data_IF_738113207739
#
_entry.id   IF_738113207739
#
_cell.length_a   1.000
_cell.length_b   1.000
_cell.length_c   1.000
_cell.angle_alpha   90.00
_cell.angle_beta   90.00
_cell.angle_gamma   90.00
#
_symmetry.space_group_name_H-M   'P 1'
#
loop_
_entity.id
_entity.type
_entity.pdbx_description
1 polymer ?
#
# COMPACT_ATOMS: atom_id res chain seq x y z
N UNK A 1 10.73 35.94 -24.28
CA UNK A 1 9.17 35.26 -24.42
C UNK A 1 9.90 33.87 -24.10
N UNK A 2 8.85 33.00 -22.80
CA UNK A 2 9.33 31.67 -22.54
C UNK A 2 10.19 31.17 -22.75
N UNK A 3 10.92 30.32 -21.63
CA UNK A 3 10.41 29.18 -20.68
C UNK A 3 11.40 28.03 -20.40
N UNK A 4 11.92 27.97 -19.74
CA UNK A 4 11.05 26.52 -18.66
C UNK A 4 11.62 26.54 -17.05
N UNK A 5 10.83 26.78 -16.35
CA UNK A 5 11.55 26.04 -14.60
C UNK A 5 10.97 24.65 -14.85
N UNK A 6 12.21 24.43 -14.80
CA UNK A 6 12.68 22.63 -14.55
C UNK A 6 12.43 22.18 -13.09
N UNK A 7 11.26 22.59 -12.29
CA UNK A 7 11.19 22.32 -10.95
C UNK A 7 11.09 20.66 -10.72
N UNK A 8 12.70 20.41 -10.71
CA UNK A 8 12.45 18.92 -10.27
C UNK A 8 12.36 18.83 -8.62
N UNK A 9 10.80 18.37 -8.85
CA UNK A 9 10.57 17.35 -7.60
C UNK A 9 11.41 16.96 -6.59
N UNK A 10 12.20 17.18 -5.92
CA UNK A 10 12.73 16.50 -4.71
C UNK A 10 11.83 15.73 -4.52
N UNK A 11 12.22 13.93 -4.51
CA UNK A 11 11.71 13.21 -4.62
C UNK A 11 11.93 12.92 -3.26
N UNK A 12 11.35 12.59 -2.14
CA UNK A 12 11.46 12.79 -0.86
C UNK A 12 12.20 11.15 -0.84
N UNK A 13 13.09 11.24 0.10
CA UNK A 13 14.11 9.51 0.23
C UNK A 13 12.90 9.08 0.69
N UNK A 14 12.36 7.92 -0.43
CA UNK A 14 11.78 6.40 0.28
C UNK A 14 12.50 5.68 0.74
N UNK A 15 12.53 5.15 2.08
CA UNK A 15 13.38 4.19 2.87
C UNK A 15 13.50 2.62 2.00
N UNK A 16 12.74 2.97 1.13
CA UNK A 16 12.42 1.59 0.42
C UNK A 16 13.28 1.59 -1.26
N UNK A 17 14.08 2.55 -1.51
CA UNK A 17 15.26 2.93 -2.83
C UNK A 17 15.69 1.47 -3.03
N UNK A 18 15.67 0.47 -3.92
CA UNK A 18 16.14 -0.31 -4.20
C UNK A 18 15.44 -1.82 -4.32
N UNK A 19 14.06 -1.93 -3.72
CA UNK A 19 13.70 -3.43 -4.05
C UNK A 19 13.05 -3.14 -5.82
N UNK A 20 13.02 -4.56 -6.45
CA UNK A 20 12.23 -4.46 -7.26
C UNK A 20 10.96 -4.08 -7.23
N UNK A 21 9.90 -3.70 -8.02
CA UNK A 21 8.10 -3.50 -8.02
C UNK A 21 8.02 -4.87 -7.68
N UNK A 22 8.50 -6.23 -8.33
CA UNK A 22 7.62 -7.34 -8.25
C UNK A 22 8.13 -8.04 -6.64
N UNK A 23 9.11 -7.46 -5.70
CA UNK A 23 9.75 -7.77 -4.81
C UNK A 23 9.04 -6.84 -3.90
N UNK A 24 8.80 -5.25 -4.24
CA UNK A 24 7.50 -5.13 -3.17
C UNK A 24 6.17 -5.15 -3.28
N UNK A 25 5.57 -5.74 -4.28
CA UNK A 25 4.80 -6.52 -4.52
C UNK A 25 4.19 -7.72 -3.59
N UNK A 26 5.29 -8.31 -3.38
CA UNK A 26 5.28 -9.27 -2.74
C UNK A 26 5.67 -9.80 -0.95
N UNK A 27 6.22 -8.23 -0.89
CA UNK A 27 6.66 -7.58 0.87
C UNK A 27 4.78 -6.91 1.14
N UNK A 28 4.34 -6.53 0.32
CA UNK A 28 3.25 -5.62 0.48
C UNK A 28 2.02 -6.76 0.90
N UNK A 29 1.96 -7.43 0.09
CA UNK A 29 0.73 -8.68 0.57
C UNK A 29 1.26 -9.76 2.17
N UNK A 30 2.95 -9.91 2.73
CA UNK A 30 2.81 -10.28 3.66
C UNK A 30 2.53 -9.04 4.54
N UNK A 31 3.04 -7.61 4.45
CA UNK A 31 2.36 -6.50 5.81
C UNK A 31 1.20 -7.11 6.05
N UNK A 32 -0.07 -6.96 4.79
CA UNK A 32 -0.98 -6.67 4.57
C UNK A 32 -1.50 -7.89 5.96
N UNK A 33 -1.16 -9.20 5.36
CA UNK A 33 -1.53 -10.41 6.03
C UNK A 33 -1.31 -10.44 7.34
N UNK A 34 0.16 -10.15 7.61
CA UNK A 34 0.76 -9.80 9.40
C UNK A 34 -0.16 -8.66 9.55
N UNK A 35 -0.59 -7.73 9.61
CA UNK A 35 -1.41 -6.92 9.74
C UNK A 35 -3.15 -7.07 10.76
N UNK A 36 -3.46 -7.95 9.66
CA UNK A 36 -4.74 -8.80 9.66
C UNK A 36 -4.91 -9.67 11.16
N UNK A 37 -3.57 -10.13 10.78
CA UNK A 37 -3.42 -11.49 12.00
C UNK A 37 -3.21 -10.66 13.35
N UNK A 38 -2.22 -9.53 13.13
CA UNK A 38 -2.18 -8.83 14.80
C UNK A 38 -3.68 -7.92 14.98
N UNK A 39 -4.24 -7.32 14.19
CA UNK A 39 -5.53 -7.27 14.60
C UNK A 39 -6.49 -8.02 15.78
N UNK A 40 -6.38 -9.49 14.58
CA UNK A 40 -7.23 -10.46 15.25
C UNK A 40 -6.77 -11.22 16.79
N UNK A 41 -5.66 -10.72 16.73
CA UNK A 41 -4.50 -11.29 17.92
C UNK A 41 -5.03 -10.02 19.43
N UNK A 42 -4.98 -8.88 18.82
CA UNK A 42 -5.25 -8.08 20.04
C UNK A 42 -6.27 -7.94 20.50
N UNK A 43 -7.82 -8.51 19.74
CA UNK A 43 -9.02 -8.81 20.05
C UNK A 43 -9.06 -10.12 20.58
N UNK A 44 -8.24 -10.78 21.35
CA UNK A 44 -8.37 -11.48 21.90
C UNK A 44 -8.36 -11.22 23.83
N UNK A 45 -9.23 -11.75 24.28
CA UNK A 45 -9.69 -11.45 25.88
C UNK A 45 -8.38 -11.87 26.98
N UNK A 46 -7.05 -12.19 26.33
CA UNK A 46 -6.22 -12.67 27.23
C UNK A 46 -5.08 -12.03 27.76
N UNK A 47 -4.80 -11.03 27.04
CA UNK A 47 -3.79 -9.80 27.26
C UNK A 47 -4.05 -9.04 28.04
N UNK A 48 -3.30 -8.88 29.31
CA UNK A 48 -3.22 -7.70 29.69
C UNK A 48 -2.61 -6.42 29.04
N UNK A 49 -2.35 -5.48 30.15
CA UNK A 49 -2.04 -3.96 29.10
C UNK A 49 -0.84 -4.01 29.04
N UNK A 50 0.30 -4.67 29.43
CA UNK A 50 2.25 -4.87 28.74
C UNK A 50 1.85 -5.63 27.63
N UNK A 51 0.97 -6.29 27.18
CA UNK A 51 1.06 -7.31 25.80
C UNK A 51 0.32 -6.35 24.59
N UNK A 52 -0.93 -5.48 25.12
CA UNK A 52 -1.74 -4.36 24.47
C UNK A 52 -0.45 -3.59 23.66
N UNK A 53 0.41 -3.24 23.90
CA UNK A 53 1.39 -1.97 24.22
C UNK A 53 2.47 -2.27 22.97
N UNK A 54 2.76 -3.96 23.65
CA UNK A 54 3.94 -4.41 22.39
C UNK A 54 3.10 -4.23 21.05
N UNK A 55 1.75 -4.98 21.12
CA UNK A 55 1.22 -5.26 19.82
C UNK A 55 0.75 -4.47 19.25
N UNK A 56 0.69 -2.67 19.84
CA UNK A 56 0.13 -1.69 19.64
C UNK A 56 1.62 -1.18 18.41
N UNK A 57 2.67 -1.05 19.28
CA UNK A 57 4.10 -0.78 18.98
C UNK A 57 4.31 -1.80 17.32
N UNK A 58 3.73 -3.00 17.40
CA UNK A 58 4.06 -3.57 16.26
C UNK A 58 3.47 -3.38 14.97
N UNK A 59 2.06 -3.54 15.72
CA UNK A 59 1.30 -2.75 14.29
C UNK A 59 1.47 -1.65 13.88
N UNK A 60 1.77 -0.63 14.44
CA UNK A 60 2.29 0.69 14.02
C UNK A 60 3.28 0.78 12.81
N UNK A 61 4.56 0.32 13.38
CA UNK A 61 5.44 -0.14 12.24
C UNK A 61 5.30 -0.89 11.47
N UNK A 62 4.55 -2.02 11.17
CA UNK A 62 3.45 -2.30 9.91
C UNK A 62 3.22 -1.79 9.25
N UNK A 63 2.03 -0.72 9.68
CA UNK A 63 1.36 -0.14 9.41
C UNK A 63 2.20 1.04 8.35
N UNK A 64 3.04 1.66 9.24
CA UNK A 64 3.87 2.57 8.90
C UNK A 64 4.64 1.69 7.42
N UNK A 65 5.47 0.67 7.29
CA UNK A 65 6.15 0.07 6.16
C UNK A 65 5.34 -0.59 5.43
N UNK A 66 4.22 -0.53 5.17
CA UNK A 66 3.03 -1.39 4.63
C UNK A 66 2.75 0.10 3.68
N UNK A 67 2.27 1.23 4.07
CA UNK A 67 1.98 2.49 3.46
C UNK A 67 3.42 3.20 2.99
N UNK A 68 4.55 3.04 3.17
CA UNK A 68 5.88 3.17 2.40
C UNK A 68 5.80 2.65 1.24
N UNK A 69 5.17 1.01 1.40
CA UNK A 69 5.59 0.35 -0.01
C UNK A 69 4.40 0.68 -1.11
N UNK A 70 3.18 0.56 -0.36
CA UNK A 70 2.06 1.37 -1.00
C UNK A 70 2.47 2.32 -1.78
N UNK A 71 2.89 3.49 -1.18
CA UNK A 71 3.51 4.73 -1.88
C UNK A 71 4.44 4.18 -3.23
N UNK A 72 5.50 3.33 -2.60
CA UNK A 72 6.78 2.74 -3.75
C UNK A 72 5.66 2.08 -5.40
N UNK A 73 4.68 1.17 -4.90
CA UNK A 73 4.20 0.59 -5.81
C UNK A 73 2.76 2.28 -6.21
N UNK A 74 3.02 2.71 -5.60
CA UNK A 74 2.09 3.66 -7.03
C UNK A 74 2.91 4.49 -7.92
N UNK A 75 4.33 4.96 -7.31
CA UNK A 75 5.13 5.85 -8.20
C UNK A 75 5.85 5.09 -8.97
N UNK A 76 5.89 3.30 -9.13
CA UNK A 76 6.32 2.41 -9.45
C UNK A 76 5.74 1.96 -10.88
N UNK A 77 6.19 2.11 -11.91
CA UNK A 77 5.71 1.69 -13.25
C UNK A 77 5.78 0.06 -13.34
N UNK A 78 4.04 -0.69 -13.15
CA UNK A 78 4.62 -1.84 -13.64
C UNK A 78 4.60 -2.88 -15.13
N UNK A 79 5.57 -3.44 -14.41
CA UNK A 79 6.46 -4.56 -15.85
C UNK A 79 4.91 -5.25 -16.32
N UNK A 80 4.15 -6.03 -15.75
CA UNK A 80 3.30 -7.41 -16.10
C UNK A 80 2.14 -6.72 -15.28
N UNK A 81 1.02 -8.02 -15.91
CA UNK A 81 0.06 -7.67 -15.08
C UNK A 81 -0.54 -8.08 -13.83
N UNK A 82 0.56 -9.20 -13.07
CA UNK A 82 0.54 -9.32 -11.40
C UNK A 82 0.43 -7.90 -10.81
N UNK A 83 1.57 -7.27 -11.04
CA UNK A 83 1.98 -5.56 -10.53
C UNK A 83 0.83 -4.91 -10.71
N UNK A 84 0.37 -4.91 -12.16
CA UNK A 84 -0.65 -3.44 -12.57
C UNK A 84 -1.96 -4.07 -11.56
N UNK A 85 -1.96 -5.55 -11.18
CA UNK A 85 -3.47 -5.56 -10.81
C UNK A 85 -3.04 -5.46 -9.00
N UNK A 86 -2.07 -5.45 -8.58
CA UNK A 86 -1.76 -5.26 -7.05
C UNK A 86 -1.32 -4.07 -7.48
N UNK A 87 -0.90 -3.35 -8.11
CA UNK A 87 -0.70 -1.28 -7.52
C UNK A 87 -2.45 -0.98 -8.01
N UNK A 88 -3.12 -1.37 -8.81
CA UNK A 88 -4.50 -1.24 -8.84
C UNK A 88 -5.05 -1.35 -7.01
N UNK A 89 -5.16 -2.82 -6.82
CA UNK A 89 -5.76 -3.04 -5.54
C UNK A 89 -4.91 -1.87 -4.03
N UNK A 90 -3.85 -1.66 -4.33
CA UNK A 90 -3.21 -0.50 -3.59
C UNK A 90 -4.07 0.49 -3.87
N UNK A 91 -3.97 0.96 -4.75
CA UNK A 91 -4.98 2.50 -4.79
C UNK A 91 -6.05 2.31 -4.27
N UNK A 92 -7.26 1.39 -4.89
CA UNK A 92 -8.53 0.47 -4.43
C UNK A 92 -8.63 1.15 -2.74
N UNK A 93 -7.31 0.06 -2.22
CA UNK A 93 -7.37 0.08 -0.81
C UNK A 93 -7.23 1.41 -0.16
N UNK A 94 -6.29 2.40 -0.51
CA UNK A 94 -6.06 3.88 -0.23
C UNK A 94 -6.98 4.52 -0.30
N UNK A 95 -7.82 4.72 -1.48
CA UNK A 95 -9.21 5.44 -1.25
C UNK A 95 -10.44 4.78 -0.78
N UNK A 96 -9.99 3.41 -0.73
CA UNK A 96 -11.76 3.21 0.43
C UNK A 96 -11.17 3.91 2.25
N UNK A 97 -9.80 4.24 2.26
CA UNK A 97 -9.37 4.50 3.74
C UNK A 97 -9.79 5.76 4.02
N UNK A 98 -9.43 6.56 2.60
CA UNK A 98 -9.66 8.09 2.66
C UNK A 98 -11.57 8.05 2.57
N UNK A 99 -12.18 7.29 2.51
CA UNK A 99 -13.74 6.99 2.62
C UNK A 99 -14.85 7.98 1.63
N UNK A 100 -14.61 9.34 1.54
CA UNK A 100 -15.02 10.44 1.22
C UNK A 100 -15.18 10.45 -0.44
N UNK A 101 -14.70 9.81 -1.11
CA UNK A 101 -14.90 9.58 -2.84
C UNK A 101 -15.09 8.59 -3.26
N UNK A 102 -16.66 7.55 -3.08
CA UNK A 102 -17.15 6.58 -3.82
C UNK A 102 -16.37 6.69 -5.42
N UNK A 103 -16.35 7.81 -6.46
CA UNK A 103 -16.24 7.94 -7.64
C UNK A 103 -15.03 7.43 -8.03
N UNK A 104 -13.81 7.58 -7.45
CA UNK A 104 -12.08 6.89 -7.17
C UNK A 104 -12.51 5.62 -7.68
N UNK A 105 -12.96 5.05 -6.30
CA UNK A 105 -13.01 3.60 -5.95
C UNK A 105 -13.71 2.98 -6.96
N UNK A 106 -14.94 3.49 -7.43
CA UNK A 106 -15.66 2.88 -8.71
C UNK A 106 -14.38 2.41 -10.11
N UNK A 107 -13.94 3.29 -10.33
CA UNK A 107 -13.18 3.50 -11.18
C UNK A 107 -11.77 2.30 -10.98
N UNK A 108 -11.45 2.18 -9.90
CA UNK A 108 -10.42 1.75 -9.99
C UNK A 108 -10.78 -0.34 -9.61
N UNK A 109 -12.06 -0.38 -9.10
CA UNK A 109 -12.51 -1.86 -9.83
C UNK A 109 -13.05 -2.31 -10.72
N UNK A 110 -13.24 -1.15 -11.84
CA UNK A 110 -13.24 -1.52 -12.82
C UNK A 110 -11.95 -1.91 -13.75
N UNK A 111 -10.95 -1.08 -13.45
CA UNK A 111 -9.53 -1.94 -13.80
C UNK A 111 -9.35 -3.11 -13.25
N UNK A 112 -10.38 -3.75 -11.88
CA UNK A 112 -9.61 -5.03 -11.65
C UNK A 112 -10.92 -5.99 -11.81
N UNK A 113 -11.99 -5.64 -12.68
CA UNK A 113 -12.86 -6.34 -13.20
C UNK A 113 -12.80 -6.92 -14.29
N UNK A 114 -11.98 -5.44 -15.22
CA UNK A 114 -11.87 -5.82 -16.89
C UNK A 114 -11.07 -7.32 -17.02
N UNK A 115 -11.58 -7.67 -17.52
CA UNK A 115 -10.98 -9.51 -18.29
C UNK A 115 -9.97 -9.74 -18.99
N UNK A 116 -8.87 -10.51 -18.76
CA UNK A 116 -7.90 -10.65 -19.42
C UNK A 116 -8.42 -10.65 -21.26
N UNK A 117 -8.14 -9.60 -21.47
CA UNK A 117 -8.11 -9.35 -23.04
C UNK A 117 -6.96 -10.15 -23.79
N UNK A 118 -7.08 -11.72 -23.87
CA UNK A 118 -6.05 -12.43 -25.09
C UNK A 118 -6.05 -11.45 -26.55
#
# INVERSE_FOLDING_TARGET
>A
MREQQTSSAATAPSEFTGFELAESCALYEVFESLTEQLIAFSNQPRFGDAGLGLLEDISEDFAKRSRLLAAHIKATRPADRTERGLRAKVILRDAMLDTDDLSEIAAIAAVLAAPERH
#
